data_IF_142856074646
#
_entry.id   IF_142856074646
#
_cell.length_a   1.000
_cell.length_b   1.000
_cell.length_c   1.000
_cell.angle_alpha   90.00
_cell.angle_beta   90.00
_cell.angle_gamma   90.00
#
_symmetry.space_group_name_H-M   'P 1'
#
loop_
_entity.id
_entity.type
_entity.pdbx_description
1 polymer ?
#
# COMPACT_ATOMS: atom_id res chain seq x y z
N UNK A 1 -70.41 8.78 -42.36
CA UNK A 1 -68.74 9.33 -42.70
C UNK A 1 -68.07 9.29 -41.21
N UNK A 2 -68.31 8.76 -40.61
CA UNK A 2 -67.95 8.65 -39.27
C UNK A 2 -66.97 7.20 -39.04
N UNK A 3 -66.97 5.94 -39.70
CA UNK A 3 -66.29 5.15 -39.87
C UNK A 3 -64.85 4.83 -39.88
N UNK A 4 -64.55 5.64 -41.54
CA UNK A 4 -63.54 6.29 -41.50
C UNK A 4 -61.99 6.75 -40.81
N UNK A 5 -63.23 7.85 -40.13
CA UNK A 5 -62.37 8.87 -39.19
C UNK A 5 -61.74 7.98 -38.14
N UNK A 6 -63.11 7.26 -37.20
CA UNK A 6 -62.67 5.92 -35.83
C UNK A 6 -61.49 4.90 -36.80
N UNK A 7 -61.22 4.50 -38.06
CA UNK A 7 -60.42 3.76 -38.24
C UNK A 7 -59.15 4.52 -38.42
N UNK A 8 -58.93 5.74 -38.85
CA UNK A 8 -57.64 6.30 -38.56
C UNK A 8 -56.79 6.77 -37.47
N UNK A 9 -57.73 7.36 -36.61
CA UNK A 9 -57.78 7.07 -35.10
C UNK A 9 -57.35 5.82 -34.42
N UNK A 10 -57.74 4.79 -34.62
CA UNK A 10 -57.24 3.72 -34.27
C UNK A 10 -55.81 3.09 -35.00
N UNK A 11 -55.59 3.43 -36.18
CA UNK A 11 -54.21 3.32 -36.22
C UNK A 11 -52.95 4.03 -36.14
N UNK A 12 -53.68 5.30 -35.80
CA UNK A 12 -52.36 6.68 -35.05
C UNK A 12 -51.96 6.25 -33.61
N UNK A 13 -53.71 5.76 -32.71
CA UNK A 13 -52.54 5.03 -31.71
C UNK A 13 -51.99 4.63 -31.67
N UNK A 14 -52.73 2.97 -32.23
CA UNK A 14 -51.82 1.68 -32.58
C UNK A 14 -49.94 2.07 -32.93
N UNK A 15 -49.64 3.37 -33.66
CA UNK A 15 -48.38 3.43 -34.46
C UNK A 15 -47.71 4.41 -33.09
N UNK A 16 -48.13 5.15 -32.43
CA UNK A 16 -47.77 6.42 -31.23
C UNK A 16 -47.57 4.98 -30.19
N UNK A 17 -48.20 4.03 -30.00
CA UNK A 17 -47.90 2.87 -28.90
C UNK A 17 -46.69 2.15 -29.39
N UNK A 18 -46.26 1.87 -30.50
CA UNK A 18 -45.44 1.05 -30.73
C UNK A 18 -43.97 1.67 -30.78
N UNK A 19 -44.28 2.97 -31.33
CA UNK A 19 -43.46 4.19 -31.14
C UNK A 19 -43.01 4.11 -29.80
N UNK A 20 -43.62 4.53 -29.03
CA UNK A 20 -43.42 4.58 -27.31
C UNK A 20 -43.03 3.15 -26.88
N UNK A 21 -43.04 1.94 -26.79
CA UNK A 21 -42.93 0.68 -27.03
C UNK A 21 -41.39 0.42 -27.26
N UNK A 22 -41.28 0.71 -28.14
CA UNK A 22 -40.04 1.19 -28.91
C UNK A 22 -38.84 1.64 -27.99
N UNK A 23 -39.66 2.98 -28.07
CA UNK A 23 -38.46 3.52 -26.85
C UNK A 23 -38.13 3.59 -25.93
N UNK A 24 -38.84 2.69 -24.68
CA UNK A 24 -39.29 1.68 -23.59
C UNK A 24 -38.09 1.18 -23.91
N UNK A 25 -37.81 0.10 -24.86
CA UNK A 25 -37.33 -1.29 -25.19
C UNK A 25 -35.76 -1.10 -25.14
N UNK A 26 -35.67 0.46 -26.09
CA UNK A 26 -34.63 1.16 -26.33
C UNK A 26 -33.84 1.75 -24.99
N UNK A 27 -34.25 1.84 -23.92
CA UNK A 27 -34.24 3.24 -22.85
C UNK A 27 -33.68 1.87 -22.21
N UNK A 28 -34.04 0.79 -22.10
CA UNK A 28 -34.06 -0.52 -21.09
C UNK A 28 -32.64 -1.41 -21.42
N UNK A 29 -32.39 -1.11 -22.94
CA UNK A 29 -31.53 -1.56 -23.35
C UNK A 29 -29.87 -0.46 -22.66
N UNK A 30 -30.24 0.80 -23.05
CA UNK A 30 -29.17 1.89 -22.61
C UNK A 30 -29.05 1.39 -21.10
N UNK A 31 -29.82 1.12 -20.77
CA UNK A 31 -29.60 1.36 -18.90
C UNK A 31 -29.51 -0.25 -18.93
N UNK A 32 -29.34 -0.94 -18.87
CA UNK A 32 -28.56 -2.46 -18.77
C UNK A 32 -27.08 -2.48 -19.40
N UNK A 33 -26.97 -1.50 -20.75
CA UNK A 33 -25.37 -1.29 -21.11
C UNK A 33 -24.89 -0.76 -19.81
N UNK A 34 -25.33 0.15 -19.84
CA UNK A 34 -24.59 1.13 -18.79
C UNK A 34 -24.68 0.34 -17.29
N UNK A 35 -24.92 -0.38 -17.11
CA UNK A 35 -25.30 -0.98 -15.35
C UNK A 35 -24.12 -2.31 -15.82
N UNK A 36 -24.27 -2.63 -17.08
CA UNK A 36 -22.91 -3.67 -17.13
C UNK A 36 -21.65 -2.84 -17.35
N UNK A 37 -21.39 -1.89 -17.97
CA UNK A 37 -20.08 -1.20 -17.85
C UNK A 37 -19.76 -0.63 -16.54
N UNK A 38 -20.46 -0.27 -15.76
CA UNK A 38 -20.09 0.06 -14.17
C UNK A 38 -19.96 -1.24 -13.76
N UNK A 39 -20.24 -2.30 -13.47
CA UNK A 39 -20.03 -3.92 -13.03
C UNK A 39 -18.91 -4.12 -13.71
N UNK A 40 -17.80 -3.95 -14.66
CA UNK A 40 -16.53 -3.66 -14.79
C UNK A 40 -15.47 -2.59 -14.93
N UNK A 41 -16.21 -1.62 -14.01
CA UNK A 41 -15.68 -0.66 -13.53
C UNK A 41 -14.54 -1.11 -12.58
N UNK A 42 -13.50 -1.27 -12.77
CA UNK A 42 -12.80 -1.56 -11.57
C UNK A 42 -12.30 -0.17 -10.69
N UNK A 43 -12.63 0.84 -9.74
CA UNK A 43 -12.34 1.48 -9.21
C UNK A 43 -11.59 1.89 -8.47
N UNK A 44 -10.26 2.90 -9.19
CA UNK A 44 -9.32 3.32 -8.19
C UNK A 44 -9.52 4.23 -6.77
N UNK A 45 -9.41 3.71 -6.32
CA UNK A 45 -9.10 4.51 -4.94
C UNK A 45 -8.24 5.52 -4.85
N UNK A 46 -8.23 7.02 -5.10
CA UNK A 46 -7.23 7.79 -4.61
C UNK A 46 -7.29 8.29 -3.12
N UNK A 47 -6.16 7.55 -2.58
CA UNK A 47 -5.82 7.70 -0.83
C UNK A 47 -4.49 9.22 -1.18
N UNK A 48 -5.16 10.10 -1.11
CA UNK A 48 -4.16 11.42 -0.93
C UNK A 48 -4.37 11.96 0.23
N UNK A 49 -3.04 11.52 1.25
CA UNK A 49 -2.96 12.37 2.58
C UNK A 49 -2.90 13.81 2.11
N UNK A 50 -3.02 14.77 3.44
CA UNK A 50 -2.83 15.77 2.76
C UNK A 50 -1.29 16.54 2.78
N UNK A 51 -0.31 16.11 2.57
CA UNK A 51 0.50 16.46 2.58
C UNK A 51 1.82 16.13 0.94
N UNK A 52 0.85 14.95 -0.01
CA UNK A 52 1.46 14.35 -1.29
C UNK A 52 1.10 14.84 -2.55
N UNK A 53 1.84 15.80 -3.09
CA UNK A 53 1.96 16.25 -4.37
C UNK A 53 1.58 15.79 -5.18
N UNK A 54 1.62 14.04 -5.28
CA UNK A 54 1.35 13.16 -6.51
C UNK A 54 -0.05 12.19 -5.64
N UNK A 55 -0.90 11.94 -6.43
CA UNK A 55 -1.94 10.88 -6.18
C UNK A 55 -1.47 9.36 -6.23
N UNK A 56 -2.16 9.10 -5.20
CA UNK A 56 -1.60 7.60 -5.49
C UNK A 56 -3.09 6.49 -5.65
N UNK A 57 -2.45 5.65 -6.19
CA UNK A 57 -3.90 4.82 -6.96
C UNK A 57 -3.21 3.25 -6.61
N UNK A 58 -4.37 2.65 -5.57
CA UNK A 58 -4.66 1.11 -5.82
C UNK A 58 -5.51 0.68 -7.00
N UNK A 59 -5.18 -0.31 -8.16
CA UNK A 59 -5.79 -0.83 -9.17
C UNK A 59 -6.30 -2.59 -8.74
N UNK A 60 -6.96 -3.06 -8.03
CA UNK A 60 -6.67 -4.59 -7.92
C UNK A 60 -5.66 -5.04 -7.06
N UNK A 61 -5.01 -5.30 -7.55
CA UNK A 61 -3.78 -5.95 -6.82
C UNK A 61 -2.76 -5.25 -7.29
N UNK A 62 -2.92 -3.99 -7.84
CA UNK A 62 -1.43 -3.23 -8.43
C UNK A 62 -1.82 -1.93 -7.54
N UNK A 63 -0.27 -1.85 -6.85
CA UNK A 63 -0.19 -0.29 -6.32
C UNK A 63 1.06 0.75 -7.32
N UNK A 64 0.55 2.05 -7.27
CA UNK A 64 1.76 3.10 -7.95
C UNK A 64 2.76 2.50 -6.95
N UNK A 65 3.84 2.80 -7.91
CA UNK A 65 4.96 3.01 -7.49
C UNK A 65 5.52 3.83 -6.25
N UNK A 66 4.72 4.99 -6.16
CA UNK A 66 4.50 6.26 -4.88
C UNK A 66 4.22 5.77 -3.91
N UNK A 67 2.90 5.16 -4.23
CA UNK A 67 2.58 4.28 -2.90
C UNK A 67 3.32 3.42 -2.39
N UNK A 68 4.01 2.42 -2.92
CA UNK A 68 5.21 2.01 -2.56
C UNK A 68 6.21 1.84 -1.35
N UNK A 69 6.46 3.09 -2.44
CA UNK A 69 7.80 4.28 -1.51
C UNK A 69 7.62 4.99 -0.50
N UNK A 70 6.07 5.16 -0.42
CA UNK A 70 5.94 6.21 0.91
C UNK A 70 5.54 4.91 2.31
N UNK A 71 5.06 3.74 1.49
CA UNK A 71 4.75 3.10 2.23
C UNK A 71 5.98 2.61 3.17
N UNK A 72 7.47 2.25 2.38
CA UNK A 72 8.16 1.63 2.73
C UNK A 72 8.83 2.54 3.33
N UNK A 73 9.34 3.58 3.27
CA UNK A 73 9.63 4.69 3.86
C UNK A 73 9.24 4.73 5.39
N UNK A 74 7.84 4.90 5.50
CA UNK A 74 6.94 4.67 6.52
C UNK A 74 7.40 3.48 7.57
N UNK A 75 7.58 2.47 6.90
CA UNK A 75 8.01 1.19 7.80
C UNK A 75 9.06 0.65 8.10
N UNK A 76 10.13 1.71 6.88
CA UNK A 76 11.17 1.70 7.46
C UNK A 76 11.52 2.61 9.09
N UNK A 77 11.28 3.64 8.76
CA UNK A 77 11.17 4.52 10.31
C UNK A 77 10.92 3.73 11.16
N UNK A 78 9.63 2.98 11.62
CA UNK A 78 9.07 2.14 12.80
C UNK A 78 10.47 0.96 13.00
N UNK A 79 11.18 0.05 12.05
CA UNK A 79 11.96 -0.25 12.17
C UNK A 79 13.21 -0.36 12.59
N UNK A 80 13.59 1.15 12.12
CA UNK A 80 15.04 1.31 11.96
C UNK A 80 15.21 2.72 12.49
N UNK A 81 14.24 3.30 13.15
CA UNK A 81 14.42 4.61 14.08
C UNK A 81 13.76 4.48 15.21
N UNK A 82 14.65 3.86 16.09
CA UNK A 82 14.09 2.88 17.51
C UNK A 82 15.09 3.27 18.76
N UNK A 83 14.30 4.07 20.12
CA UNK A 83 15.07 3.51 20.98
C UNK A 83 14.88 2.60 21.73
N UNK A 84 15.39 2.45 23.13
CA UNK A 84 14.89 1.14 23.89
C UNK A 84 13.29 1.86 24.28
N UNK A 85 13.30 2.97 24.74
CA UNK A 85 11.66 3.87 24.54
C UNK A 85 10.63 3.61 23.63
N UNK A 86 10.82 3.86 22.62
CA UNK A 86 9.67 3.52 21.66
C UNK A 86 9.65 2.00 20.94
N UNK A 87 10.89 1.38 20.56
CA UNK A 87 10.87 0.24 20.25
C UNK A 87 9.67 -0.96 20.26
N UNK A 88 9.12 -1.08 21.59
CA UNK A 88 8.07 -1.50 21.90
C UNK A 88 6.12 -1.19 20.79
N UNK A 89 6.22 0.12 21.61
CA UNK A 89 5.23 0.79 20.93
C UNK A 89 5.58 0.96 19.61
N UNK A 90 6.35 1.17 18.74
CA UNK A 90 7.00 1.07 17.51
C UNK A 90 6.49 -0.12 16.88
N UNK A 91 7.08 -1.26 17.30
CA UNK A 91 6.76 -2.35 17.05
C UNK A 91 5.19 -2.95 16.99
N UNK A 92 4.71 -2.92 18.30
CA UNK A 92 2.94 -3.03 18.20
C UNK A 92 2.43 -2.85 16.90
N UNK A 93 2.76 -1.33 16.14
CA UNK A 93 2.13 -0.90 15.25
C UNK A 93 2.53 -1.95 14.39
N UNK A 94 3.69 -1.69 14.20
CA UNK A 94 4.06 -2.81 12.83
C UNK A 94 3.58 -3.27 12.49
N UNK A 95 3.46 -4.53 13.60
CA UNK A 95 2.74 -5.95 13.50
C UNK A 95 1.58 -6.02 13.43
N UNK A 96 0.77 -4.83 12.92
CA UNK A 96 -0.81 -4.81 12.72
C UNK A 96 -0.33 -4.67 10.96
N UNK A 97 0.42 -4.69 10.09
CA UNK A 97 0.99 -4.59 8.73
C UNK A 97 1.81 -5.56 8.63
N UNK A 98 1.94 -6.99 9.41
CA UNK A 98 2.85 -7.95 9.05
C UNK A 98 1.99 -9.13 8.84
N UNK A 99 2.21 -9.94 7.54
CA UNK A 99 1.46 -10.78 7.04
C UNK A 99 1.63 -12.13 8.18
N UNK A 100 0.52 -13.00 8.94
CA UNK A 100 0.29 -13.77 9.76
C UNK A 100 1.59 -14.75 9.76
N UNK A 101 1.81 -15.14 8.28
CA UNK A 101 3.09 -16.21 8.71
C UNK A 101 4.17 -15.80 8.99
N UNK A 102 4.85 -14.65 8.77
CA UNK A 102 6.32 -13.91 9.46
C UNK A 102 5.79 -13.26 10.81
N UNK A 103 4.46 -13.57 11.27
CA UNK A 103 4.61 -12.43 12.88
C UNK A 103 5.01 -12.91 13.64
N UNK A 104 5.18 -14.18 13.87
CA UNK A 104 6.09 -14.79 15.16
C UNK A 104 7.08 -14.45 15.04
N UNK A 105 7.82 -14.62 14.13
CA UNK A 105 9.33 -14.27 14.17
C UNK A 105 9.94 -12.66 14.18
N UNK A 106 8.93 -12.30 13.15
CA UNK A 106 8.94 -10.31 13.38
C UNK A 106 8.79 -9.69 15.16
N UNK A 107 7.79 -10.78 15.81
CA UNK A 107 7.79 -10.62 17.30
C UNK A 107 8.65 -11.28 18.28
N UNK A 108 9.33 -11.78 17.71
CA UNK A 108 10.57 -12.51 18.37
C UNK A 108 11.60 -12.00 18.28
N UNK A 109 12.09 -11.22 16.89
CA UNK A 109 13.10 -10.57 16.73
C UNK A 109 13.09 -9.15 17.09
N UNK A 110 11.61 -8.36 17.44
CA UNK A 110 11.31 -7.15 17.96
C UNK A 110 12.18 -7.39 19.88
N UNK A 111 11.59 -8.38 20.30
CA UNK A 111 11.80 -8.64 21.93
C UNK A 111 13.05 -8.82 21.75
N UNK A 112 13.72 -9.05 21.15
CA UNK A 112 15.51 -9.61 20.85
C UNK A 112 15.99 -8.02 20.89
N UNK A 113 15.42 -6.92 20.08
CA UNK A 113 16.45 -6.21 19.57
C UNK A 113 15.78 -4.95 20.60
N UNK A 114 14.38 -5.17 21.42
CA UNK A 114 14.42 -4.14 22.78
C UNK A 114 15.10 -4.97 23.55
N UNK A 115 15.57 -6.09 24.39
CA UNK A 115 16.60 -6.32 24.99
C UNK A 115 17.86 -5.83 25.09
N UNK A 116 18.59 -5.68 23.51
CA UNK A 116 19.80 -5.66 23.05
C UNK A 116 19.95 -3.91 23.08
N UNK A 117 18.51 -3.22 22.94
CA UNK A 117 18.35 -2.01 22.45
C UNK A 117 18.91 -1.15 24.36
N UNK A 118 18.00 -1.59 25.12
CA UNK A 118 18.10 -1.50 26.84
C UNK A 118 19.44 -2.04 27.26
N UNK A 119 19.96 -2.86 27.09
CA UNK A 119 21.12 -3.33 27.97
C UNK A 119 22.36 -2.87 27.40
N UNK A 120 22.12 -2.02 26.41
CA UNK A 120 23.56 -0.98 25.69
C UNK A 120 23.29 0.18 25.64
N UNK A 121 22.40 0.93 26.17
CA UNK A 121 21.54 2.17 25.90
C UNK A 121 21.47 2.63 24.75
N UNK A 122 21.24 1.84 23.51
CA UNK A 122 21.20 1.70 22.25
C UNK A 122 20.19 2.54 21.48
N UNK A 123 20.34 3.55 20.50
CA UNK A 123 19.73 3.59 19.79
C UNK A 123 19.92 3.86 18.24
N UNK A 124 19.25 3.38 17.61
CA UNK A 124 19.33 3.82 15.40
C UNK A 124 18.03 4.89 15.20
N UNK A 125 18.78 5.37 14.30
CA UNK A 125 18.31 6.40 13.01
C UNK A 125 18.93 6.11 11.48
N UNK A 126 17.82 5.47 11.32
CA UNK A 126 18.33 5.35 9.38
C UNK A 126 17.55 6.77 8.80
N UNK A 127 19.10 7.33 7.64
CA UNK A 127 18.39 8.29 6.80
C UNK A 127 18.17 7.33 5.46
N UNK A 128 17.55 7.27 4.85
CA UNK A 128 17.73 6.68 3.26
C UNK A 128 18.34 7.80 2.36
N UNK A 129 19.08 7.32 1.55
CA UNK A 129 19.56 8.70 0.22
C UNK A 129 19.08 7.92 -1.08
N UNK A 130 18.51 6.63 -1.07
CA UNK A 130 18.19 6.17 -2.81
C UNK A 130 16.82 5.34 -2.27
N UNK A 131 15.95 5.24 -3.61
CA UNK A 131 15.29 3.88 -2.99
C UNK A 131 14.85 3.43 -4.42
N UNK A 132 15.11 1.69 -4.55
CA UNK A 132 14.44 1.27 -5.68
C UNK A 132 13.42 0.20 -5.75
N UNK A 133 12.59 1.02 -6.54
CA UNK A 133 11.35 -0.28 -6.26
C UNK A 133 10.69 -0.67 -7.14
N UNK A 134 10.24 -2.41 -6.87
CA UNK A 134 9.89 -3.26 -7.82
C UNK A 134 8.38 -3.56 -7.71
N UNK A 135 7.31 -2.51 -8.90
CA UNK A 135 6.25 -2.78 -8.45
C UNK A 135 5.83 -4.13 -8.56
N UNK A 136 6.07 -5.07 -9.36
CA UNK A 136 5.54 -6.45 -10.18
C UNK A 136 5.62 -7.33 -9.36
N UNK A 137 6.84 -7.04 -8.46
CA UNK A 137 7.49 -8.17 -7.10
C UNK A 137 7.21 -7.43 -5.90
N UNK A 138 6.57 -6.40 -5.80
CA UNK A 138 6.02 -5.71 -4.64
C UNK A 138 7.38 -5.80 -3.62
N UNK A 139 8.44 -4.91 -4.25
CA UNK A 139 9.79 -5.29 -3.20
C UNK A 139 10.42 -3.59 -3.47
N UNK A 140 10.64 -2.92 -2.70
CA UNK A 140 11.11 -1.70 -2.00
C UNK A 140 12.73 -2.01 -1.53
N UNK A 141 13.88 -1.64 -2.29
CA UNK A 141 15.17 -1.33 -1.54
C UNK A 141 15.14 0.00 -0.92
N UNK A 142 15.54 0.13 0.07
CA UNK A 142 15.95 0.82 0.71
C UNK A 142 17.26 1.43 0.71
N UNK A 143 18.32 1.93 -0.25
CA UNK A 143 19.76 2.57 0.98
C UNK A 143 19.84 3.93 1.52
N UNK A 144 20.68 3.67 2.43
CA UNK A 144 21.17 4.78 3.20
C UNK A 144 22.18 4.76 4.68
N UNK A 145 21.92 5.51 5.36
CA UNK A 145 22.82 5.51 5.93
C UNK A 145 22.05 5.14 7.98
N UNK A 146 22.64 3.99 8.21
CA UNK A 146 22.27 3.69 9.76
C UNK A 146 23.48 4.09 10.46
N UNK A 147 22.65 4.96 11.43
CA UNK A 147 23.38 5.84 12.47
C UNK A 147 23.08 5.04 14.10
N UNK A 148 23.97 4.92 14.54
CA UNK A 148 23.96 4.03 16.05
C UNK A 148 24.68 4.67 17.03
N UNK A 149 23.67 5.32 17.82
CA UNK A 149 24.25 5.74 19.15
C UNK A 149 24.17 5.47 20.72
N UNK A 150 25.23 5.55 21.22
CA UNK A 150 24.96 5.32 23.26
C UNK A 150 24.60 6.40 23.79
N UNK A 151 23.62 6.64 24.46
CA UNK A 151 23.06 8.01 25.19
C UNK A 151 23.04 8.84 23.78
N UNK A 152 23.73 9.98 23.83
CA UNK A 152 23.48 11.23 23.24
C UNK A 152 24.92 11.32 22.11
N UNK A 153 26.33 10.18 21.79
CA UNK A 153 27.55 9.91 21.65
C UNK A 153 27.15 9.16 20.13
N UNK A 154 27.32 10.08 19.03
CA UNK A 154 27.40 8.94 17.62
C UNK A 154 28.77 7.60 17.67
N UNK A 155 28.43 6.05 17.76
CA UNK A 155 29.42 5.54 17.98
C UNK A 155 29.76 4.99 16.48
N UNK A 156 28.46 4.73 15.82
CA UNK A 156 28.88 3.78 14.35
C UNK A 156 27.66 4.28 13.32
N UNK A 157 28.27 4.42 12.28
CA UNK A 157 27.57 5.68 11.06
C UNK A 157 27.96 4.12 9.93
N UNK A 158 26.90 3.38 8.99
CA UNK A 158 27.06 2.44 8.27
C UNK A 158 26.15 2.44 7.08
N UNK A 159 26.69 2.15 5.63
CA UNK A 159 26.01 2.15 4.46
C UNK A 159 25.24 0.64 4.38
N UNK A 160 24.16 0.93 4.50
CA UNK A 160 22.69 -0.26 4.42
C UNK A 160 21.97 -0.24 3.71
N UNK A 161 21.73 -1.53 2.89
CA UNK A 161 20.85 -1.65 2.07
C UNK A 161 19.47 -2.24 2.74
N UNK A 162 18.49 -2.02 2.78
CA UNK A 162 17.13 -3.04 3.67
C UNK A 162 15.77 -3.70 2.24
N UNK A 163 15.71 -4.29 2.77
CA UNK A 163 14.78 -4.93 1.16
C UNK A 163 13.41 -4.99 2.34
N UNK A 164 12.09 -4.33 1.70
CA UNK A 164 11.17 -4.69 2.13
C UNK A 164 9.89 -4.93 1.55
N UNK A 165 9.38 -6.52 1.40
CA UNK A 165 8.97 -7.64 0.21
C UNK A 165 7.56 -6.96 0.78
N UNK A 166 6.43 -6.83 0.38
CA UNK A 166 5.14 -6.85 0.54
C UNK A 166 4.43 -7.74 -0.28
N UNK A 167 3.03 -8.09 0.26
CA UNK A 167 2.01 -9.03 0.19
C UNK A 167 1.06 -8.22 -0.39
N UNK A 168 -0.08 -8.53 -1.02
CA UNK A 168 -1.18 -7.62 -1.11
C UNK A 168 -2.35 -8.24 -0.95
N UNK A 169 -3.14 -8.74 0.33
CA UNK A 169 -3.92 -9.11 0.64
C UNK A 169 -5.22 -8.28 0.90
N UNK A 170 -6.80 -8.99 0.28
CA UNK A 170 -8.03 -8.37 -0.06
C UNK A 170 -7.45 -7.04 -0.89
N UNK A 171 -6.33 -6.24 -1.10
CA UNK A 171 -6.19 -4.83 -1.67
C UNK A 171 -5.30 -4.36 -0.35
N UNK A 172 -5.19 -4.68 0.59
CA UNK A 172 -3.96 -4.14 1.62
C UNK A 172 -2.65 -4.53 1.39
N UNK A 173 -1.78 -3.58 1.66
CA UNK A 173 -0.41 -4.02 1.66
C UNK A 173 0.30 -4.62 3.18
N UNK A 174 0.70 -5.74 3.09
CA UNK A 174 1.45 -6.33 4.41
C UNK A 174 2.92 -6.39 3.62
N UNK A 175 3.59 -6.05 5.09
CA UNK A 175 4.66 -6.41 4.89
C UNK A 175 5.17 -8.26 5.01
N UNK A 176 5.67 -8.55 4.29
CA UNK A 176 6.07 -10.29 4.40
C UNK A 176 7.30 -10.17 4.16
N UNK A 177 8.21 -9.58 4.26
CA UNK A 177 9.86 -9.99 4.60
C UNK A 177 10.65 -8.09 5.13
N UNK A 178 11.72 -7.66 5.83
CA UNK A 178 12.05 -7.14 5.89
C UNK A 178 13.62 -7.27 5.93
N UNK A 179 14.71 -7.46 5.10
CA UNK A 179 15.98 -7.97 5.31
C UNK A 179 16.82 -7.10 4.94
N UNK A 180 17.90 -7.23 5.57
CA UNK A 180 19.26 -6.36 5.01
C UNK A 180 19.96 -6.96 4.08
N UNK A 181 20.06 -6.32 2.53
CA UNK A 181 20.81 -6.77 1.30
C UNK A 181 22.28 -6.93 1.78
N UNK A 182 22.28 -5.63 1.89
CA UNK A 182 24.03 -4.85 1.97
C UNK A 182 24.40 -4.20 2.99
N UNK A 183 25.13 -4.41 4.05
CA UNK A 183 26.08 -3.90 4.65
C UNK A 183 27.56 -3.46 4.53
N UNK A 184 28.08 -2.32 4.69
CA UNK A 184 29.32 -1.96 4.62
C UNK A 184 29.91 -1.40 5.60
N UNK A 185 29.26 -2.25 6.65
CA UNK A 185 29.51 -3.07 8.19
C UNK A 185 31.23 -3.82 8.39
N UNK A 186 32.04 -2.98 8.95
CA UNK A 186 33.50 -3.88 8.83
C UNK A 186 33.39 -4.72 10.23
N UNK A 187 33.63 -6.11 9.41
CA UNK A 187 33.04 -7.42 10.40
C UNK A 187 33.86 -7.27 11.90
N UNK A 188 35.46 -6.72 11.87
CA UNK A 188 36.02 -6.74 13.14
C UNK A 188 35.82 -5.66 14.41
N UNK A 189 34.33 -4.97 14.16
CA UNK A 189 33.88 -4.22 15.03
C UNK A 189 33.04 -5.37 16.32
N UNK A 190 32.92 -5.92 15.80
CA UNK A 190 31.82 -7.13 16.68
C UNK A 190 32.65 -7.60 17.78
N UNK A 191 33.86 -7.60 17.93
CA UNK A 191 34.59 -8.39 18.75
C UNK A 191 35.55 -7.24 20.19
N UNK A 192 35.11 -6.22 20.05
CA UNK A 192 35.70 -5.48 21.21
C UNK A 192 34.77 -4.81 21.51
N UNK A 193 33.79 -5.20 22.38
CA UNK A 193 32.96 -4.84 23.43
C UNK A 193 32.65 -5.94 24.81
#
# INVERSE_FOLDING_TARGET
MDFHLKQNRLSDLKFQRNVLAGVCVALLGINAAQSLCLFFRHDRIIVTPPQLTQGFWVEGKRFSPQYLEEMALHYAHFFLDVTEKNILYQGDILLRYVTPDVYGTFKAKLLEDEKRLKKNNLSTRFSPSEVAISPDQLTVDLSGELMSYVGDKKISQVRETYQIKFQNQSGRLLIAAFTLLKSDRNPNEETSS
#
